data_IF_318576478191
#
_entry.id   IF_318576478191
#
_cell.length_a   1.000
_cell.length_b   1.000
_cell.length_c   1.000
_cell.angle_alpha   90.00
_cell.angle_beta   90.00
_cell.angle_gamma   90.00
#
_symmetry.space_group_name_H-M   'P 1'
#
loop_
_entity.id
_entity.type
_entity.pdbx_description
1 polymer ?
#
# COMPACT_ATOMS: atom_id res chain seq x y z
N UNK A 1 -6.17 -12.36 -11.34
CA UNK A 1 -5.46 -13.11 -10.85
C UNK A 1 -4.71 -12.44 -9.51
N UNK A 2 -5.37 -11.07 -9.40
CA UNK A 2 -5.34 -10.43 -7.89
C UNK A 2 -5.96 -10.79 -6.92
N UNK A 3 -6.74 -12.26 -6.94
CA UNK A 3 -6.85 -12.76 -5.84
C UNK A 3 -5.81 -13.29 -5.10
N UNK A 4 -5.08 -14.24 -5.84
CA UNK A 4 -3.58 -15.09 -5.33
C UNK A 4 -2.92 -14.06 -4.30
N UNK A 5 -2.45 -12.97 -5.11
CA UNK A 5 -1.67 -11.92 -4.85
C UNK A 5 -2.37 -11.19 -3.67
N UNK A 6 -3.56 -10.73 -3.37
CA UNK A 6 -4.18 -10.16 -1.80
C UNK A 6 -4.52 -10.84 -1.15
N UNK A 7 -4.50 -12.41 -1.27
CA UNK A 7 -4.90 -13.44 -0.57
C UNK A 7 -3.37 -13.47 0.15
N UNK A 8 -2.12 -13.92 -0.57
CA UNK A 8 -0.83 -14.02 0.08
C UNK A 8 -0.41 -12.59 0.89
N UNK A 9 -0.69 -11.53 0.10
CA UNK A 9 -0.53 -10.20 0.84
C UNK A 9 -0.44 -10.00 1.97
N UNK A 10 -1.94 -10.18 2.42
CA UNK A 10 -2.86 -10.37 3.81
C UNK A 10 -2.66 -10.81 3.95
N UNK A 11 -2.34 -12.23 4.19
CA UNK A 11 -1.56 -13.85 4.61
C UNK A 11 -0.67 -13.28 5.54
N UNK A 12 0.25 -12.60 5.04
CA UNK A 12 1.97 -12.25 5.23
C UNK A 12 1.10 -10.99 6.27
N UNK A 13 0.26 -9.83 5.67
CA UNK A 13 1.06 -8.44 6.75
C UNK A 13 0.07 -8.99 8.11
N UNK A 14 -0.54 -10.19 8.06
CA UNK A 14 -1.32 -10.74 10.00
C UNK A 14 0.19 -11.41 10.38
N UNK A 15 0.80 -12.27 9.70
CA UNK A 15 1.74 -13.39 10.09
C UNK A 15 3.55 -12.72 10.62
N UNK A 16 3.39 -12.02 9.58
CA UNK A 16 5.07 -11.40 9.40
C UNK A 16 4.81 -9.66 9.69
N UNK A 17 4.35 -8.87 9.80
CA UNK A 17 3.73 -8.20 9.90
C UNK A 17 3.13 -7.15 11.25
N UNK A 18 2.30 -8.27 12.04
CA UNK A 18 1.45 -8.19 13.01
C UNK A 18 0.25 -7.22 12.98
N UNK A 19 -0.17 -6.92 11.38
CA UNK A 19 -0.94 -5.97 11.23
C UNK A 19 -2.16 -7.10 11.61
N UNK A 20 -3.29 -5.70 12.15
CA UNK A 20 -4.92 -6.77 13.12
C UNK A 20 -5.11 -7.15 11.22
N UNK A 21 -6.49 -7.72 11.51
CA UNK A 21 -7.19 -8.96 9.99
C UNK A 21 -8.02 -7.83 8.86
N UNK A 22 -8.56 -6.35 9.94
CA UNK A 22 -9.09 -5.63 9.36
C UNK A 22 -8.33 -4.49 8.72
N UNK A 23 -7.08 -4.21 9.14
CA UNK A 23 -5.61 -3.60 8.47
C UNK A 23 -5.43 -4.21 7.74
N UNK A 24 -5.52 -5.75 7.47
CA UNK A 24 -4.37 -6.36 6.61
C UNK A 24 -5.19 -6.53 5.58
N UNK A 25 -6.73 -6.77 5.82
CA UNK A 25 -7.19 -6.75 4.17
C UNK A 25 -7.50 -5.70 3.74
N UNK A 26 -7.61 -4.66 4.19
CA UNK A 26 -7.39 -2.88 3.68
C UNK A 26 -6.53 -2.82 3.06
N UNK A 27 -5.08 -3.13 3.84
CA UNK A 27 -3.58 -3.11 2.68
C UNK A 27 -3.88 -3.74 1.45
N UNK A 28 -4.40 -5.23 1.47
CA UNK A 28 -4.03 -5.93 0.83
C UNK A 28 -5.04 -5.76 -0.34
N UNK A 29 -5.94 -5.05 0.03
CA UNK A 29 -7.01 -4.78 -0.86
C UNK A 29 -5.97 -3.52 -2.29
N UNK A 30 -6.29 -2.75 -1.38
CA UNK A 30 -5.47 -1.81 -1.81
C UNK A 30 -3.59 -1.63 -2.65
N UNK A 31 -2.90 -2.97 -2.19
CA UNK A 31 -1.80 -3.23 -2.91
C UNK A 31 -2.34 -4.18 -4.14
N UNK A 32 -3.52 -4.65 -3.98
CA UNK A 32 -4.23 -5.46 -5.46
C UNK A 32 -4.89 -4.23 -6.66
N UNK A 33 -4.85 -3.34 -6.17
CA UNK A 33 -5.05 -2.28 -7.09
C UNK A 33 -4.65 -1.41 -7.52
N UNK A 34 -3.52 -1.39 -6.60
CA UNK A 34 -2.07 -0.32 -7.11
C UNK A 34 -1.39 -1.11 -8.43
N UNK A 35 -1.26 -2.62 -7.80
CA UNK A 35 -1.07 -3.45 -8.63
C UNK A 35 -1.61 -3.56 -10.00
N UNK A 36 -3.14 -3.62 -10.55
CA UNK A 36 -3.55 -3.84 -11.47
C UNK A 36 -3.56 -2.05 -12.44
N UNK A 37 -3.70 -1.54 -11.33
CA UNK A 37 -3.65 0.04 -12.16
C UNK A 37 -2.64 0.71 -12.52
N UNK A 38 -1.37 0.52 -11.90
CA UNK A 38 -0.03 0.99 -12.48
C UNK A 38 0.94 0.13 -12.31
N UNK A 39 1.13 -1.04 -11.90
CA UNK A 39 2.09 -2.09 -12.06
C UNK A 39 1.67 -3.41 -12.02
N UNK A 40 1.16 -3.99 -13.38
CA UNK A 40 0.36 -5.28 -13.58
C UNK A 40 1.37 -6.44 -13.51
N UNK A 41 2.64 -5.93 -13.26
CA UNK A 41 3.59 -7.30 -13.39
C UNK A 41 3.97 -7.09 -11.91
N UNK A 42 3.93 -6.16 -11.03
CA UNK A 42 4.08 -6.49 -9.23
C UNK A 42 3.44 -7.62 -8.83
N UNK A 43 4.51 -8.69 -8.06
CA UNK A 43 4.65 -9.78 -6.96
C UNK A 43 4.19 -9.56 -6.06
N UNK A 44 3.39 -10.22 -5.91
CA UNK A 44 3.60 -10.56 -4.19
C UNK A 44 4.77 -10.56 -3.28
N UNK A 45 5.55 -11.29 -3.78
CA UNK A 45 7.18 -11.40 -2.96
C UNK A 45 7.70 -9.48 -3.45
N UNK A 46 7.67 -9.28 -4.14
CA UNK A 46 8.63 -8.05 -4.41
C UNK A 46 7.94 -7.00 -3.43
N UNK A 47 6.21 -6.75 -3.72
CA UNK A 47 5.95 -6.33 -2.71
C UNK A 47 6.19 -6.30 -1.60
N UNK A 48 5.76 -7.63 -0.54
CA UNK A 48 6.38 -7.97 0.63
C UNK A 48 7.89 -7.30 1.02
N UNK A 49 8.81 -7.53 -0.01
CA UNK A 49 10.27 -6.77 0.10
C UNK A 49 10.11 -5.51 0.62
N UNK A 50 9.02 -4.89 -0.53
CA UNK A 50 9.29 -3.39 -0.10
C UNK A 50 8.75 -3.25 1.25
N UNK A 51 7.86 -4.19 1.54
CA UNK A 51 6.77 -3.28 3.02
C UNK A 51 8.06 -3.46 4.23
N UNK A 52 9.41 -4.66 3.23
CA UNK A 52 10.08 -4.85 4.69
C UNK A 52 11.11 -4.12 4.74
N UNK A 53 11.61 -3.97 3.61
CA UNK A 53 12.75 -2.54 2.90
C UNK A 53 12.43 -1.32 4.39
N UNK A 54 11.31 -1.01 4.55
CA UNK A 54 10.65 0.10 4.98
C UNK A 54 10.66 0.23 7.27
N UNK A 55 11.58 -0.64 7.30
CA UNK A 55 11.73 -0.96 8.84
C UNK A 55 11.72 0.34 9.56
N UNK A 56 11.65 1.31 8.84
CA UNK A 56 12.43 2.70 10.11
C UNK A 56 10.88 3.55 10.68
N UNK A 57 9.57 2.56 10.63
CA UNK A 57 8.95 3.09 11.52
C UNK A 57 8.15 1.87 12.12
N UNK A 58 7.78 2.12 13.56
CA UNK A 58 7.38 0.81 14.32
C UNK A 58 5.87 0.36 13.90
N UNK A 59 5.20 1.35 13.26
CA UNK A 59 3.75 1.08 12.58
C UNK A 59 3.53 0.50 11.57
N UNK A 60 3.14 -0.57 11.01
CA UNK A 60 2.68 -1.43 10.04
C UNK A 60 2.19 -0.37 8.93
N UNK A 61 1.12 0.35 9.52
CA UNK A 61 0.68 1.38 8.25
C UNK A 61 1.20 2.52 7.70
N UNK A 62 2.60 3.08 8.24
CA UNK A 62 3.40 3.91 7.80
C UNK A 62 3.85 2.92 6.87
N UNK A 63 4.77 1.71 7.72
CA UNK A 63 5.30 1.04 6.70
C UNK A 63 4.62 0.35 4.95
N UNK A 64 3.67 0.22 4.92
CA UNK A 64 2.95 0.36 4.09
C UNK A 64 3.09 1.74 3.25
N UNK A 65 2.08 2.57 3.73
CA UNK A 65 2.26 3.81 3.02
C UNK A 65 4.10 4.40 2.28
N UNK A 66 4.94 4.07 2.90
CA UNK A 66 6.10 4.50 2.23
C UNK A 66 6.94 3.29 1.34
N UNK A 67 6.19 1.78 2.15
CA UNK A 67 6.46 1.00 0.25
C UNK A 67 5.12 1.23 -0.69
N UNK A 68 4.43 1.80 -0.57
CA UNK A 68 3.40 2.24 -1.99
C UNK A 68 4.40 3.84 -2.26
N UNK A 69 4.82 4.54 -2.01
CA UNK A 69 4.82 5.90 -2.11
C UNK A 69 6.33 5.42 -2.89
N UNK A 70 7.63 4.61 -2.72
CA UNK A 70 8.19 4.47 -2.97
C UNK A 70 8.44 3.47 -4.67
N UNK A 71 7.63 2.51 -4.85
CA UNK A 71 7.21 1.53 -5.82
C UNK A 71 6.30 2.85 -7.06
N UNK A 72 5.80 3.40 -6.26
CA UNK A 72 5.21 4.39 -7.29
C UNK A 72 6.10 5.63 -8.00
N UNK A 73 7.22 5.75 -6.96
CA UNK A 73 8.70 6.52 -7.18
C UNK A 73 9.15 6.11 -8.67
N UNK A 74 9.46 4.99 -8.18
CA UNK A 74 10.06 3.47 -9.10
C UNK A 74 9.68 3.76 -10.47
N UNK A 75 7.81 3.77 -11.12
CA UNK A 75 7.18 3.63 -11.75
C UNK A 75 6.81 4.72 -12.17
N UNK A 76 7.56 4.94 -13.74
CA UNK A 76 7.16 6.65 -14.39
C UNK A 76 6.02 6.58 -14.75
N UNK A 77 4.55 5.26 -15.18
CA UNK A 77 3.66 5.78 -15.13
C UNK A 77 2.16 6.52 -14.14
N UNK A 78 3.09 5.79 -12.65
CA UNK A 78 2.60 6.30 -11.79
C UNK A 78 2.42 7.89 -11.08
N UNK A 79 1.30 8.37 -10.90
CA UNK A 79 1.37 9.92 -11.05
C UNK A 79 0.76 10.29 -9.48
N UNK A 80 0.04 9.40 -9.23
CA UNK A 80 -0.52 9.43 -7.50
C UNK A 80 -0.60 8.71 -6.87
N UNK A 81 0.24 8.16 -5.83
CA UNK A 81 0.17 6.59 -5.43
C UNK A 81 -0.60 7.09 -4.09
N UNK A 82 -1.34 7.70 -3.38
CA UNK A 82 -2.30 8.24 -2.43
C UNK A 82 -3.41 7.59 -2.38
N UNK A 83 -4.11 7.49 -3.61
CA UNK A 83 -5.18 6.25 -3.51
C UNK A 83 -5.23 4.79 -3.33
N UNK A 84 -3.69 4.38 -3.17
CA UNK A 84 -3.37 3.02 -2.55
C UNK A 84 -2.67 3.02 -1.38
N UNK A 85 -2.41 4.29 -0.60
CA UNK A 85 -2.18 4.29 1.09
C UNK A 85 -3.21 3.97 2.38
N UNK A 86 -2.81 3.84 2.88
CA UNK A 86 -3.59 3.26 4.57
C UNK A 86 -3.70 4.21 4.84
N UNK A 87 -3.29 5.65 5.10
CA UNK A 87 -4.01 6.81 5.04
C UNK A 87 -4.20 6.98 4.14
N UNK A 88 -5.46 6.90 4.14
CA UNK A 88 -6.53 7.17 2.77
C UNK A 88 -6.49 9.16 3.38
N UNK A 89 -6.81 10.05 2.48
CA UNK A 89 -6.55 11.53 2.96
C UNK A 89 -7.39 11.67 4.32
N UNK A 90 -6.23 11.91 4.99
CA UNK A 90 -6.84 12.14 6.29
C UNK A 90 -7.85 13.32 6.66
N UNK A 91 -8.61 13.54 7.64
CA UNK A 91 -9.23 14.61 7.85
C UNK A 91 -8.02 16.30 7.23
N UNK A 92 -7.15 16.08 7.27
CA UNK A 92 -6.24 17.13 6.38
C UNK A 92 -5.42 17.13 5.09
N UNK A 93 -6.85 16.18 4.41
CA UNK A 93 -6.64 16.14 3.08
C UNK A 93 -7.06 17.43 2.54
N UNK A 94 -6.10 18.31 2.00
CA UNK A 94 -6.76 19.41 1.26
C UNK A 94 -7.96 19.80 1.71
N UNK A 95 -8.82 20.89 2.59
CA UNK A 95 -9.90 21.02 2.46
C UNK A 95 -10.25 21.61 1.11
N UNK A 96 -10.95 21.04 -0.27
CA UNK A 96 -11.35 22.21 -1.81
C UNK A 96 -12.02 23.28 -1.28
N UNK A 97 -12.95 23.62 0.20
CA UNK A 97 -13.09 25.25 0.47
C UNK A 97 -12.19 25.58 0.75
N UNK A 98 -10.72 25.45 1.31
CA UNK A 98 -9.51 25.74 1.71
C UNK A 98 -8.70 26.79 0.79
N UNK A 99 -9.14 26.83 -0.78
CA UNK A 99 -8.39 26.98 -1.81
C UNK A 99 -9.46 27.67 -3.03
N UNK A 100 -10.25 27.88 -2.56
CA UNK A 100 -11.87 28.88 -3.21
C UNK A 100 -11.66 30.46 -2.88
#
# INVERSE_FOLDING_TARGET
>A
MSDDFETTVRDAFTDRFGADEETAAAAAEKAAAYRNEEDEDLTAEAFLDAVEATDDYDGFAHRYDLAIGDLAAENEDCTDSRAYRLAGFDDLAADPDIGA
#
